data_IF_099001385393
#
_entry.id   IF_099001385393
#
_cell.length_a   1.000
_cell.length_b   1.000
_cell.length_c   1.000
_cell.angle_alpha   90.00
_cell.angle_beta   90.00
_cell.angle_gamma   90.00
#
_symmetry.space_group_name_H-M   'P 1'
#
loop_
_entity.id
_entity.type
_entity.pdbx_description
1 polymer ?
#
# COMPACT_ATOMS: atom_id res chain seq x y z
N UNK A 1 -20.84 18.27 -7.53
CA UNK A 1 -19.83 19.48 -7.57
C UNK A 1 -18.61 18.43 -8.14
N UNK A 2 -17.14 18.97 -8.19
CA UNK A 2 -16.45 18.17 -8.44
C UNK A 2 -15.20 18.35 -6.92
N UNK A 3 -14.51 17.20 -6.68
CA UNK A 3 -13.94 17.14 -5.65
C UNK A 3 -12.41 17.88 -5.99
N UNK A 4 -12.07 19.08 -5.22
CA UNK A 4 -10.99 19.94 -5.96
C UNK A 4 -9.39 19.25 -4.49
N UNK A 5 -8.91 18.96 -5.30
CA UNK A 5 -7.61 17.78 -4.89
C UNK A 5 -6.39 18.89 -4.86
N UNK A 6 -5.54 18.85 -3.93
CA UNK A 6 -3.89 19.14 -3.74
C UNK A 6 -3.45 17.98 -3.93
N UNK A 7 -2.15 18.01 -4.65
CA UNK A 7 -0.70 16.61 -4.38
C UNK A 7 0.21 17.31 -3.99
N UNK A 8 0.62 16.50 -2.86
CA UNK A 8 1.59 17.22 -2.27
C UNK A 8 3.00 15.69 -2.16
N UNK A 9 3.81 16.33 -2.78
CA UNK A 9 5.15 15.35 -3.45
C UNK A 9 4.38 15.10 -4.80
N UNK A 10 5.19 15.29 -5.86
CA UNK A 10 4.89 14.59 -7.34
C UNK A 10 6.16 13.51 -7.59
N UNK A 11 6.76 13.58 -6.99
CA UNK A 11 7.37 11.61 -7.36
C UNK A 11 6.83 11.17 -8.19
N UNK A 12 7.32 9.62 -8.13
CA UNK A 12 7.14 8.98 -9.32
C UNK A 12 5.08 8.55 -9.10
N UNK A 13 5.05 8.04 -7.42
CA UNK A 13 3.55 7.52 -7.25
C UNK A 13 2.45 9.14 -7.28
N UNK A 14 3.24 10.40 -6.58
CA UNK A 14 2.12 11.57 -7.05
C UNK A 14 1.86 11.67 -8.29
N UNK A 15 2.96 11.83 -9.15
CA UNK A 15 2.74 12.26 -10.69
C UNK A 15 1.62 10.93 -10.62
N UNK A 16 1.70 9.26 -10.61
CA UNK A 16 1.13 8.44 -11.64
C UNK A 16 -0.57 8.87 -10.71
N UNK A 17 -1.10 9.41 -9.52
CA UNK A 17 -2.06 9.98 -8.91
C UNK A 17 -2.92 11.04 -9.45
N UNK A 18 -1.54 11.97 -9.94
CA UNK A 18 -2.30 13.20 -10.50
C UNK A 18 -2.43 13.11 -11.99
N UNK A 19 -2.17 12.19 -13.28
CA UNK A 19 -2.56 11.58 -14.63
C UNK A 19 -3.73 10.82 -14.06
N UNK A 20 -3.79 9.81 -13.04
CA UNK A 20 -5.35 8.81 -12.78
C UNK A 20 -6.29 10.20 -12.96
N UNK A 21 -5.92 11.09 -12.00
CA UNK A 21 -7.23 11.61 -11.34
C UNK A 21 -7.97 12.48 -12.69
N UNK A 22 -6.78 13.40 -13.56
CA UNK A 22 -6.89 14.03 -14.19
C UNK A 22 -7.41 13.28 -15.36
N UNK A 23 -7.13 12.20 -15.78
CA UNK A 23 -7.80 11.35 -17.22
C UNK A 23 -8.72 10.49 -16.34
N UNK A 24 -8.72 10.02 -15.86
CA UNK A 24 -9.71 8.65 -15.18
C UNK A 24 -10.53 9.24 -14.36
N UNK A 25 -10.34 9.69 -12.98
CA UNK A 25 -11.25 9.91 -11.91
C UNK A 25 -12.28 10.67 -12.03
N UNK A 26 -13.68 10.51 -12.54
CA UNK A 26 -14.63 11.27 -12.83
C UNK A 26 -15.13 12.15 -11.24
N UNK A 27 -15.50 13.18 -11.32
CA UNK A 27 -15.88 13.94 -10.22
C UNK A 27 -15.22 14.64 -9.02
N UNK A 28 -13.76 14.73 -9.32
CA UNK A 28 -12.96 15.38 -9.17
C UNK A 28 -12.02 15.71 -9.96
N UNK A 29 -11.01 17.19 -9.62
CA UNK A 29 -9.83 17.77 -10.02
C UNK A 29 -8.92 17.85 -9.42
N UNK A 30 -7.42 18.24 -10.04
CA UNK A 30 -6.63 18.27 -9.52
C UNK A 30 -6.11 20.25 -9.74
N UNK A 31 -5.91 20.86 -8.50
CA UNK A 31 -6.36 22.32 -8.74
C UNK A 31 -5.04 22.99 -8.21
N UNK A 32 -3.70 21.70 -7.52
CA UNK A 32 -2.93 22.48 -7.76
C UNK A 32 -1.77 21.38 -7.35
N UNK A 33 -0.86 21.58 -7.25
CA UNK A 33 0.35 20.14 -7.02
C UNK A 33 1.55 21.02 -6.13
N UNK A 34 2.37 19.86 -5.45
CA UNK A 34 3.42 20.99 -3.92
C UNK A 34 4.81 20.21 -4.51
N UNK A 35 5.66 20.19 -4.22
CA UNK A 35 7.12 19.64 -4.30
C UNK A 35 7.94 20.32 -4.20
N UNK A 36 8.97 20.18 -2.82
CA UNK A 36 10.42 20.79 -2.56
C UNK A 36 11.08 21.03 -3.51
N UNK A 37 11.39 20.19 -4.84
CA UNK A 37 11.82 20.71 -6.13
C UNK A 37 10.85 21.21 -6.88
N UNK A 38 10.73 22.55 -6.83
CA UNK A 38 9.95 23.68 -7.67
C UNK A 38 9.43 23.29 -9.22
N UNK A 39 11.04 22.85 -9.43
CA UNK A 39 10.74 22.86 -11.04
C UNK A 39 9.77 21.42 -11.51
N UNK A 40 9.79 20.17 -10.10
CA UNK A 40 9.11 18.85 -10.76
C UNK A 40 7.69 19.21 -10.67
N UNK A 41 7.15 20.20 -9.46
CA UNK A 41 5.80 20.91 -9.82
C UNK A 41 5.36 21.59 -10.64
N UNK A 42 6.53 22.46 -10.79
CA UNK A 42 6.02 23.53 -12.01
C UNK A 42 5.86 22.12 -13.55
N UNK A 43 6.41 21.40 -13.88
CA UNK A 43 6.73 20.47 -14.90
C UNK A 43 5.34 19.42 -15.14
N UNK A 44 4.94 19.22 -13.54
CA UNK A 44 3.79 18.11 -13.47
C UNK A 44 2.70 18.81 -13.68
N UNK A 45 2.14 20.10 -13.35
CA UNK A 45 1.77 21.07 -13.64
C UNK A 45 1.25 21.58 -15.11
N UNK A 46 2.31 21.91 -15.91
CA UNK A 46 2.27 22.16 -17.25
C UNK A 46 1.72 20.72 -18.26
N UNK A 47 2.54 19.65 -17.84
CA UNK A 47 2.48 18.55 -18.58
C UNK A 47 0.69 18.06 -18.63
N UNK A 48 0.46 18.47 -16.76
CA UNK A 48 -1.81 17.81 -16.97
C UNK A 48 -2.25 18.94 -16.96
N UNK A 49 -1.85 20.20 -17.38
CA UNK A 49 -2.84 21.10 -17.24
C UNK A 49 -3.21 21.58 -15.76
N UNK A 50 -2.90 21.50 -14.54
CA UNK A 50 -2.81 21.89 -12.99
C UNK A 50 -2.80 23.42 -12.80
N UNK A 51 -3.97 23.87 -12.84
CA UNK A 51 -3.64 25.42 -12.99
C UNK A 51 -2.30 25.98 -11.96
N UNK A 52 -2.13 25.08 -11.31
CA UNK A 52 -0.71 25.98 -9.74
C UNK A 52 -0.35 24.50 -9.31
N UNK A 53 1.22 25.73 -9.42
CA UNK A 53 2.37 24.73 -9.10
C UNK A 53 2.73 25.50 -7.49
N UNK A 54 3.06 24.83 -6.39
CA UNK A 54 3.83 25.53 -5.22
C UNK A 54 5.21 24.67 -4.69
N UNK A 55 6.26 25.07 -4.50
CA UNK A 55 7.30 24.91 -3.82
C UNK A 55 7.06 24.49 -1.83
N UNK A 56 5.72 24.76 -1.65
CA UNK A 56 5.41 25.06 0.06
C UNK A 56 4.25 24.29 -0.04
N UNK A 57 3.93 23.34 0.26
CA UNK A 57 2.83 22.78 0.40
C UNK A 57 1.42 23.28 1.03
N UNK A 58 1.94 24.38 2.23
CA UNK A 58 1.32 24.96 3.21
C UNK A 58 0.52 26.13 2.03
N UNK A 59 0.86 26.59 1.04
CA UNK A 59 0.03 27.28 0.02
C UNK A 59 -0.83 26.63 0.00
N UNK A 60 -1.31 25.13 -0.64
CA UNK A 60 -2.67 24.11 -0.79
C UNK A 60 -3.14 24.17 0.21
N UNK A 61 -3.10 24.06 1.32
CA UNK A 61 -3.83 24.09 2.47
C UNK A 61 -4.25 25.24 3.31
N UNK A 62 -3.76 25.85 2.98
CA UNK A 62 -4.64 27.61 3.68
C UNK A 62 -5.13 27.92 1.93
N UNK A 63 -5.25 27.05 0.95
CA UNK A 63 -6.74 27.53 0.06
C UNK A 63 -7.56 26.90 0.39
N UNK A 64 -8.88 27.74 0.94
CA UNK A 64 -10.02 27.47 0.99
C UNK A 64 -10.73 26.83 -0.35
N UNK A 65 -10.42 26.68 -1.27
CA UNK A 65 -11.25 26.28 -2.62
C UNK A 65 -10.53 24.63 -2.67
N UNK A 66 -10.05 24.04 -2.23
CA UNK A 66 -8.89 22.75 -2.01
C UNK A 66 -9.28 21.95 -0.90
N UNK A 67 -10.44 20.87 -1.28
CA UNK A 67 -11.36 19.77 -0.42
C UNK A 67 -10.66 19.00 0.27
N UNK A 68 -9.51 18.58 -0.46
CA UNK A 68 -8.78 17.20 -0.31
C UNK A 68 -7.20 17.63 -0.40
N UNK A 69 -6.37 16.82 -0.17
CA UNK A 69 -4.90 16.78 -0.44
C UNK A 69 -4.76 15.00 -0.55
N UNK A 70 -3.56 14.79 -1.43
CA UNK A 70 -3.24 13.61 -1.79
C UNK A 70 -1.69 13.81 -1.12
N UNK A 71 -1.33 12.66 0.24
CA UNK A 71 0.31 12.92 0.30
C UNK A 71 0.85 11.77 -0.34
N UNK A 72 2.12 12.27 -0.99
CA UNK A 72 2.60 11.13 -1.92
C UNK A 72 4.33 11.89 -1.32
N UNK A 73 4.68 12.25 -0.39
CA UNK A 73 5.66 12.52 -0.16
C UNK A 73 6.35 11.63 0.50
N UNK A 74 8.22 11.73 0.82
CA UNK A 74 8.87 10.63 1.69
C UNK A 74 8.07 10.20 3.07
N UNK A 75 8.24 8.96 3.42
CA UNK A 75 7.36 8.60 4.70
C UNK A 75 8.18 9.50 5.85
N UNK A 76 8.75 10.00 6.13
CA UNK A 76 9.12 10.63 7.48
C UNK A 76 8.29 12.40 7.35
N UNK A 77 7.88 12.72 6.33
CA UNK A 77 7.21 13.48 6.69
C UNK A 77 5.86 13.70 6.76
N UNK A 78 5.03 12.26 6.49
CA UNK A 78 3.47 12.25 6.13
C UNK A 78 2.66 12.30 7.53
N UNK A 79 2.68 11.80 8.71
CA UNK A 79 2.74 12.34 10.07
C UNK A 79 2.34 14.23 10.23
N UNK A 80 3.43 14.46 9.66
CA UNK A 80 3.79 16.13 9.57
C UNK A 80 2.18 16.83 9.12
N UNK A 81 2.12 16.42 7.94
CA UNK A 81 1.36 16.82 6.90
C UNK A 81 0.12 15.94 6.93
N UNK A 82 -0.17 15.46 7.56
CA UNK A 82 -1.71 14.56 7.85
C UNK A 82 -2.01 15.57 9.05
N UNK A 83 -1.31 15.80 10.23
CA UNK A 83 -1.77 16.78 11.32
C UNK A 83 -2.19 18.05 10.45
N UNK A 84 -1.32 18.75 9.85
CA UNK A 84 -0.97 20.14 9.17
C UNK A 84 -2.50 19.88 8.32
N UNK A 85 -3.02 18.93 7.73
CA UNK A 85 -3.92 19.24 7.17
C UNK A 85 -5.10 18.88 7.42
N UNK A 86 -5.34 17.85 8.82
CA UNK A 86 -6.75 17.91 9.05
C UNK A 86 -6.64 19.17 9.78
N UNK A 87 -5.76 20.31 10.56
CA UNK A 87 -5.79 21.29 10.98
C UNK A 87 -6.37 22.13 10.13
N UNK A 88 -6.33 22.30 9.04
CA UNK A 88 -7.08 22.57 7.93
C UNK A 88 -8.14 22.52 7.45
N UNK A 89 -8.77 21.61 7.76
CA UNK A 89 -10.14 21.17 7.55
C UNK A 89 -9.90 20.22 6.12
N UNK A 90 -8.53 19.75 5.90
CA UNK A 90 -8.73 18.82 4.30
C UNK A 90 -9.00 17.44 4.35
N UNK A 91 -9.73 16.98 3.69
CA UNK A 91 -9.99 15.35 3.75
C UNK A 91 -8.54 15.04 2.85
N UNK A 92 -8.03 13.68 3.55
CA UNK A 92 -6.50 13.23 3.20
C UNK A 92 -6.46 12.07 2.85
N UNK A 93 -5.57 11.72 1.81
CA UNK A 93 -5.15 10.67 1.49
C UNK A 93 -3.81 10.80 1.21
N UNK A 94 -3.02 9.51 2.02
CA UNK A 94 -2.16 9.24 2.79
C UNK A 94 -1.45 8.25 1.98
N UNK A 95 0.01 7.99 1.20
CA UNK A 95 0.50 6.98 0.52
C UNK A 95 1.42 5.95 2.03
N UNK A 96 1.49 4.71 1.74
CA UNK A 96 1.65 3.86 3.02
C UNK A 96 3.19 4.03 2.95
N UNK A 97 3.95 3.61 4.12
CA UNK A 97 3.16 3.62 5.51
C UNK A 97 2.80 5.08 5.85
N UNK A 98 1.87 4.98 6.71
CA UNK A 98 1.69 6.41 7.48
C UNK A 98 2.75 7.32 8.35
N UNK A 99 3.68 6.78 9.09
CA UNK A 99 4.81 6.55 9.31
C UNK A 99 5.61 5.73 9.93
N UNK A 100 6.67 5.57 10.14
CA UNK A 100 7.48 4.63 10.72
C UNK A 100 7.36 4.74 12.32
N UNK A 101 7.40 5.71 13.40
CA UNK A 101 6.78 5.34 14.24
C UNK A 101 5.94 5.48 14.77
N UNK A 102 5.24 4.63 15.40
CA UNK A 102 3.55 4.73 16.00
C UNK A 102 3.30 5.65 16.71
N UNK A 103 4.04 6.35 17.67
CA UNK A 103 3.28 7.27 18.22
C UNK A 103 3.60 8.48 17.31
N UNK A 104 3.88 8.65 16.06
CA UNK A 104 2.96 9.67 14.64
C UNK A 104 2.36 9.05 14.43
N UNK A 105 1.88 8.14 14.08
CA UNK A 105 1.18 7.19 13.33
C UNK A 105 -0.45 7.85 14.43
N UNK A 106 -0.03 7.49 15.80
CA UNK A 106 -1.45 7.65 16.95
C UNK A 106 -1.52 9.38 16.75
N UNK A 107 -0.28 9.95 17.02
CA UNK A 107 -0.95 11.55 16.47
C UNK A 107 -1.33 11.50 15.50
N UNK A 108 -0.88 11.27 14.11
CA UNK A 108 -1.64 11.71 12.89
C UNK A 108 -3.33 11.51 13.38
N UNK A 109 -3.50 9.51 13.83
CA UNK A 109 -4.86 9.50 13.82
C UNK A 109 -5.80 10.31 14.50
N UNK A 110 -5.58 10.72 15.64
CA UNK A 110 -6.30 11.45 16.55
C UNK A 110 -6.45 12.83 15.90
N UNK A 111 -5.24 14.16 15.38
CA UNK A 111 -5.42 14.77 14.67
C UNK A 111 -6.70 14.85 13.64
N UNK A 112 -6.66 13.53 12.56
CA UNK A 112 -7.95 13.20 11.70
C UNK A 112 -9.08 12.79 12.43
N UNK A 113 -8.93 12.37 13.47
CA UNK A 113 -10.58 11.91 14.44
C UNK A 113 -10.97 13.26 15.11
N UNK A 114 -10.32 14.24 15.74
CA UNK A 114 -10.67 15.42 16.36
C UNK A 114 -10.97 16.87 15.27
N UNK A 115 -10.74 16.62 13.69
CA UNK A 115 -10.98 17.10 12.73
C UNK A 115 -12.20 16.48 12.12
N UNK A 116 -12.78 15.50 12.55
CA UNK A 116 -13.48 14.88 11.75
C UNK A 116 -13.48 14.76 10.15
N UNK A 117 -12.14 14.37 9.89
CA UNK A 117 -11.88 14.71 8.03
C UNK A 117 -11.71 13.35 8.06
N UNK A 118 -11.81 13.23 6.78
CA UNK A 118 -11.75 11.90 6.09
C UNK A 118 -10.23 11.35 5.88
N UNK A 119 -9.64 10.27 6.00
CA UNK A 119 -8.29 9.95 5.79
C UNK A 119 -8.14 8.80 5.32
N UNK A 120 -8.06 8.40 3.81
CA UNK A 120 -7.78 7.26 3.31
C UNK A 120 -6.26 6.92 3.13
N UNK A 121 -5.96 5.57 3.54
CA UNK A 121 -4.69 4.93 3.10
C UNK A 121 -3.94 4.44 2.08
N UNK A 122 -2.89 4.71 1.03
CA UNK A 122 -2.71 3.95 0.31
C UNK A 122 -2.49 2.91 -0.36
N UNK A 123 -3.48 1.05 0.64
CA UNK A 123 -3.04 0.36 -0.12
C UNK A 123 -3.67 -0.01 -1.21
N UNK A 124 -3.34 -0.06 -2.13
CA UNK A 124 -3.85 0.04 -3.27
C UNK A 124 -3.93 -1.66 -4.13
N UNK A 125 -3.79 -2.34 -3.48
CA UNK A 125 -3.88 -3.76 -3.74
C UNK A 125 -5.23 -4.44 -2.96
N UNK A 126 -5.93 -3.58 -2.01
CA UNK A 126 -6.99 -3.50 -1.90
C UNK A 126 -8.12 -3.85 -2.75
N UNK A 127 -7.49 -2.45 -3.97
CA UNK A 127 -8.53 -2.15 -4.92
C UNK A 127 -7.99 -2.96 -6.30
N UNK A 128 -7.18 -3.95 -5.91
CA UNK A 128 -6.76 -4.86 -7.17
C UNK A 128 -8.01 -5.60 -7.67
N UNK A 129 -8.67 -6.04 -9.02
CA UNK A 129 -9.82 -6.53 -9.50
C UNK A 129 -10.02 -7.64 -9.40
N UNK A 130 -8.98 -8.33 -8.98
CA UNK A 130 -8.16 -9.90 -9.07
C UNK A 130 -8.30 -10.21 -6.78
N UNK A 131 -7.78 -9.35 -6.30
CA UNK A 131 -7.65 -9.49 -5.01
C UNK A 131 -8.80 -9.32 -4.41
N UNK A 132 -10.05 -8.38 -5.13
CA UNK A 132 -11.22 -8.15 -5.06
C UNK A 132 -12.24 -8.80 -4.67
N UNK A 133 -11.95 -9.51 -6.21
CA UNK A 133 -12.67 -10.74 -6.58
C UNK A 133 -12.85 -11.97 -5.30
N UNK A 134 -11.74 -11.83 -4.83
CA UNK A 134 -11.01 -13.13 -3.68
C UNK A 134 -12.03 -12.49 -2.45
N UNK A 135 -11.84 -11.36 -1.82
CA UNK A 135 -12.19 -11.31 -0.81
C UNK A 135 -13.89 -11.03 -0.97
N UNK A 136 -14.72 -10.76 -2.21
CA UNK A 136 -15.95 -11.10 -2.66
C UNK A 136 -16.67 -12.53 -2.23
N UNK A 137 -15.96 -13.50 -3.00
CA UNK A 137 -15.97 -14.70 -2.84
C UNK A 137 -15.76 -15.38 -1.98
N UNK A 138 -14.93 -14.91 -0.41
CA UNK A 138 -14.69 -15.19 0.59
C UNK A 138 -15.66 -15.00 1.66
N UNK A 139 -16.31 -13.65 1.34
CA UNK A 139 -17.54 -13.22 1.88
C UNK A 139 -18.75 -13.68 1.87
N UNK A 140 -18.43 -14.22 0.85
CA UNK A 140 -19.80 -15.61 0.19
C UNK A 140 -20.17 -17.10 0.52
N UNK A 141 -18.77 -17.07 1.97
CA UNK A 141 -18.65 -18.39 2.06
C UNK A 141 -18.32 -19.34 0.82
N UNK A 142 -17.87 -18.74 -0.35
CA UNK A 142 -17.75 -19.81 -1.77
C UNK A 142 -16.66 -21.28 -1.49
N UNK A 143 -15.89 -20.75 -0.29
CA UNK A 143 -15.07 -22.00 0.18
C UNK A 143 -14.74 -22.23 1.44
N UNK A 144 -15.90 -22.20 2.33
CA UNK A 144 -16.51 -22.40 3.35
C UNK A 144 -15.78 -21.59 4.22
N UNK A 145 -15.66 -22.21 5.70
CA UNK A 145 -14.18 -21.63 6.61
C UNK A 145 -12.76 -21.58 5.79
N UNK A 146 -11.92 -20.61 5.94
CA UNK A 146 -10.64 -20.24 5.28
C UNK A 146 -9.61 -21.22 6.69
N UNK A 147 -8.99 -21.68 6.01
CA UNK A 147 -7.81 -22.66 6.77
C UNK A 147 -6.42 -22.03 6.81
N UNK A 148 -5.75 -21.63 5.28
CA UNK A 148 -4.91 -21.55 4.81
C UNK A 148 -4.81 -20.21 3.95
N UNK A 149 -3.71 -18.69 4.52
CA UNK A 149 -3.79 -18.24 3.43
C UNK A 149 -2.13 -18.33 2.69
N UNK A 150 -2.06 -18.28 1.19
CA UNK A 150 -0.79 -18.10 0.94
C UNK A 150 -0.42 -16.66 0.18
N UNK A 151 0.49 -16.02 0.53
CA UNK A 151 0.91 -14.72 -0.31
C UNK A 151 2.74 -14.91 -0.94
N UNK A 152 2.42 -15.01 -2.38
CA UNK A 152 3.78 -15.01 -2.68
C UNK A 152 3.82 -13.77 -3.44
N UNK A 153 5.33 -12.35 -3.08
CA UNK A 153 5.37 -11.36 -3.51
C UNK A 153 6.83 -10.71 -3.99
N UNK A 154 6.79 -11.03 -5.08
CA UNK A 154 8.60 -11.10 -5.25
C UNK A 154 8.69 -10.04 -6.38
N UNK A 155 9.62 -9.00 -6.20
CA UNK A 155 9.87 -8.02 -7.26
C UNK A 155 10.96 -8.64 -8.12
N UNK A 156 10.79 -7.89 -9.28
CA UNK A 156 11.73 -7.84 -10.36
C UNK A 156 13.44 -7.26 -10.10
N UNK A 157 13.27 -6.59 -9.69
CA UNK A 157 14.95 -6.32 -9.23
C UNK A 157 14.55 -5.86 -7.86
N UNK A 158 16.10 -5.37 -7.26
CA UNK A 158 15.94 -4.72 -5.67
C UNK A 158 16.14 -3.31 -5.98
N UNK A 159 15.13 -2.39 -5.23
CA UNK A 159 15.28 -1.25 -5.47
C UNK A 159 16.86 -0.68 -5.14
N UNK A 160 16.99 0.65 -5.37
CA UNK A 160 18.14 1.38 -4.62
C UNK A 160 18.75 1.26 -3.54
N UNK A 161 20.24 1.32 -3.03
CA UNK A 161 20.58 0.96 -1.92
C UNK A 161 19.92 2.19 -0.61
N UNK A 162 19.85 3.36 -1.67
CA UNK A 162 19.60 4.85 -0.98
C UNK A 162 18.54 4.21 -0.16
N UNK A 163 17.61 4.39 -1.39
CA UNK A 163 16.26 3.94 -0.73
C UNK A 163 15.79 2.50 0.40
N UNK A 164 16.68 1.68 0.02
CA UNK A 164 16.49 0.86 1.75
C UNK A 164 16.72 1.20 2.82
N UNK A 165 17.75 2.63 2.68
CA UNK A 165 18.71 3.22 4.08
C UNK A 165 17.42 3.86 5.06
N UNK A 166 16.00 3.98 4.23
CA UNK A 166 15.19 4.97 4.74
C UNK A 166 14.09 4.40 4.48
N UNK A 167 13.74 3.22 3.57
CA UNK A 167 12.50 2.39 3.51
C UNK A 167 11.50 1.53 5.17
N UNK A 168 12.75 1.68 5.93
CA UNK A 168 12.40 0.83 6.88
C UNK A 168 12.55 -0.52 7.30
N UNK A 169 13.30 -1.25 5.92
CA UNK A 169 13.24 -2.58 5.52
C UNK A 169 12.19 -3.47 5.00
N UNK A 170 13.06 -4.43 4.36
CA UNK A 170 11.64 -5.57 3.75
C UNK A 170 10.30 -5.11 4.34
N UNK A 171 10.19 -5.81 5.84
CA UNK A 171 8.85 -5.72 6.69
C UNK A 171 7.88 -4.69 6.44
N UNK A 172 8.55 -3.25 6.79
CA UNK A 172 7.58 -2.31 6.80
C UNK A 172 7.37 -1.59 5.15
N UNK A 173 8.60 -1.66 4.17
CA UNK A 173 8.31 -1.15 2.82
C UNK A 173 7.86 -2.37 1.25
N UNK A 174 7.96 -3.70 2.26
CA UNK A 174 7.83 -4.84 1.07
C UNK A 174 6.48 -5.77 1.81
N UNK A 175 6.79 -6.42 2.69
CA UNK A 175 5.78 -7.10 3.29
C UNK A 175 4.50 -6.37 4.19
N UNK A 176 4.71 -5.27 4.21
CA UNK A 176 3.38 -4.13 4.68
C UNK A 176 2.26 -4.51 3.99
N UNK A 177 2.61 -4.43 2.45
CA UNK A 177 1.28 -4.72 1.55
C UNK A 177 1.05 -5.90 1.38
N UNK A 178 1.73 -7.13 1.47
CA UNK A 178 0.92 -8.50 2.39
C UNK A 178 0.19 -8.58 3.63
N UNK A 179 0.67 -7.82 4.89
CA UNK A 179 0.27 -7.63 5.78
C UNK A 179 -0.80 -6.99 5.47
N UNK A 180 -1.18 -6.18 4.65
CA UNK A 180 -2.36 -5.47 4.86
C UNK A 180 -3.72 -6.35 3.94
N UNK A 181 -3.02 -7.26 2.78
CA UNK A 181 -3.71 -8.54 2.34
C UNK A 181 -4.56 -9.32 3.18
N UNK A 182 -3.32 -10.28 3.94
CA UNK A 182 -4.32 -10.58 4.55
C UNK A 182 -4.55 -10.55 5.74
N UNK A 183 -4.81 -9.31 6.18
CA UNK A 183 -5.81 -8.60 7.25
C UNK A 183 -7.15 -8.61 6.49
N UNK A 184 -7.17 -7.72 5.24
CA UNK A 184 -8.52 -7.72 4.24
C UNK A 184 -8.78 -8.54 3.88
N UNK A 185 -8.11 -10.05 3.54
CA UNK A 185 -8.74 -11.82 3.08
C UNK A 185 -9.50 -12.48 4.59
N UNK A 186 -8.48 -12.59 5.47
CA UNK A 186 -8.77 -13.90 6.94
C UNK A 186 -8.81 -12.61 7.86
N UNK A 187 -9.31 -11.40 8.28
CA UNK A 187 -9.10 -10.39 9.28
C UNK A 187 -7.97 -10.74 10.16
N UNK A 188 -8.34 -10.08 11.70
CA UNK A 188 -7.33 -9.46 12.31
C UNK A 188 -6.04 -11.00 12.69
N UNK A 189 -4.90 -10.61 12.73
CA UNK A 189 -3.59 -11.61 13.15
C UNK A 189 -3.70 -10.97 14.49
N UNK A 190 -3.48 -12.31 15.31
CA UNK A 190 -3.18 -12.15 16.65
C UNK A 190 -0.98 -12.33 16.60
N UNK A 191 -0.70 -13.17 15.57
CA UNK A 191 0.92 -13.62 16.02
C UNK A 191 1.38 -13.44 14.42
N UNK A 192 2.90 -13.51 14.53
CA UNK A 192 3.58 -13.19 13.27
C UNK A 192 5.45 -14.28 13.91
N UNK A 193 5.29 -14.95 12.83
CA UNK A 193 7.12 -15.54 12.64
C UNK A 193 7.53 -15.12 11.61
N UNK A 194 8.92 -14.63 11.60
CA UNK A 194 9.39 -14.10 10.54
C UNK A 194 10.91 -14.47 10.38
N UNK A 195 11.60 -15.24 9.16
CA UNK A 195 12.79 -15.78 9.23
C UNK A 195 13.23 -14.74 7.50
N UNK A 196 14.59 -14.94 7.96
CA UNK A 196 14.89 -13.87 6.27
C UNK A 196 16.01 -14.21 6.34
N UNK A 197 17.25 -14.04 4.53
CA UNK A 197 18.05 -14.21 4.62
C UNK A 197 18.30 -13.29 3.61
N UNK A 198 19.84 -12.74 3.31
CA UNK A 198 20.56 -12.07 2.62
C UNK A 198 21.06 -12.70 1.03
N UNK A 199 20.17 -13.17 0.13
CA UNK A 199 20.24 -14.28 -1.17
C UNK A 199 20.71 -13.34 -1.95
N UNK A 200 20.40 -12.00 -2.67
CA UNK A 200 20.35 -11.62 -3.81
C UNK A 200 21.55 -10.39 -4.22
N UNK A 201 21.50 -9.59 -2.19
CA UNK A 201 22.00 -8.16 -2.68
C UNK A 201 22.90 -7.97 -1.41
N UNK A 202 24.41 -8.60 -1.46
CA UNK A 202 25.46 -8.26 -0.11
C UNK A 202 24.60 -6.91 0.87
N UNK A 203 25.10 -5.93 -0.38
CA UNK A 203 24.91 -4.41 0.65
C UNK A 203 23.38 -4.03 1.52
N UNK A 204 22.33 -4.97 1.02
CA UNK A 204 21.35 -5.36 2.04
C UNK A 204 21.79 -5.11 3.43
N UNK A 205 22.37 -6.91 3.40
CA UNK A 205 23.06 -7.04 4.77
C UNK A 205 23.57 -6.28 5.05
N UNK A 206 24.61 -5.56 4.65
CA UNK A 206 25.39 -4.33 5.63
C UNK A 206 25.06 -3.11 6.34
N UNK A 207 23.43 -2.87 5.85
CA UNK A 207 22.48 -2.20 6.50
C UNK A 207 21.68 -2.96 7.62
N UNK A 208 21.36 -4.13 7.68
CA UNK A 208 21.20 -5.02 8.69
C UNK A 208 19.78 -5.38 8.12
N UNK A 209 19.34 -5.53 6.83
CA UNK A 209 17.99 -5.54 6.89
C UNK A 209 18.40 -7.17 5.69
N UNK A 210 17.05 -7.67 5.08
CA UNK A 210 17.58 -9.28 4.52
C UNK A 210 16.79 -8.61 3.20
N UNK A 211 16.65 -9.48 2.14
CA UNK A 211 16.18 -9.35 0.67
C UNK A 211 15.35 -10.53 0.23
N UNK A 212 15.39 -11.44 1.31
CA UNK A 212 14.38 -12.74 1.04
C UNK A 212 13.85 -12.71 2.18
N UNK A 213 12.50 -13.34 2.35
CA UNK A 213 12.11 -13.41 3.79
C UNK A 213 10.74 -14.31 3.67
N UNK A 214 10.46 -15.29 4.44
CA UNK A 214 9.13 -15.89 4.57
C UNK A 214 8.52 -15.45 6.15
N UNK A 215 7.33 -15.39 6.46
CA UNK A 215 6.50 -14.89 7.38
C UNK A 215 5.48 -15.42 7.63
N UNK A 216 5.37 -16.29 8.91
CA UNK A 216 4.18 -17.41 9.01
C UNK A 216 3.05 -16.35 10.24
N UNK A 217 1.96 -16.68 9.58
CA UNK A 217 0.98 -15.88 10.90
C UNK A 217 -0.42 -16.61 11.10
N UNK A 218 -0.32 -16.15 12.48
CA UNK A 218 -1.89 -17.16 12.76
C UNK A 218 -2.70 -15.81 13.27
N UNK A 219 -3.83 -16.03 12.59
CA UNK A 219 -5.08 -15.41 12.58
C UNK A 219 -6.32 -15.47 13.87
N UNK A 220 -6.36 -14.33 14.58
CA UNK A 220 -7.56 -14.70 15.60
C UNK A 220 -8.39 -15.96 14.98
N UNK A 221 -9.45 -15.73 13.76
CA UNK A 221 -9.68 -16.55 13.24
C UNK A 221 -9.45 -18.56 13.75
N UNK A 222 -8.14 -18.49 13.82
CA UNK A 222 -7.51 -20.12 13.94
C UNK A 222 -6.74 -20.04 13.01
N UNK A 223 -7.26 -19.43 11.65
CA UNK A 223 -6.71 -20.04 10.02
C UNK A 223 -4.74 -19.34 10.34
N UNK A 224 -4.22 -20.00 9.37
CA UNK A 224 -2.66 -19.75 9.01
C UNK A 224 -2.08 -19.01 7.99
N UNK A 225 -1.52 -18.32 8.57
CA UNK A 225 -1.21 -17.62 6.84
C UNK A 225 0.65 -17.98 6.43
N UNK A 226 1.23 -17.76 5.16
CA UNK A 226 2.36 -17.66 4.82
C UNK A 226 2.29 -16.73 3.48
N UNK A 227 3.62 -15.99 4.29
CA UNK A 227 4.31 -14.94 3.04
C UNK A 227 5.24 -15.07 2.52
N UNK A 228 5.60 -14.95 1.30
CA UNK A 228 7.14 -15.08 0.91
C UNK A 228 7.25 -13.83 0.49
N UNK A 229 8.52 -13.41 0.43
CA UNK A 229 8.67 -12.26 -0.18
C UNK A 229 10.57 -12.53 -1.01
N UNK A 230 10.98 -11.76 -1.55
CA UNK A 230 12.17 -11.80 -2.59
C UNK A 230 12.06 -10.34 -3.46
N UNK A 231 13.35 -10.08 -2.85
CA UNK A 231 13.71 -8.73 -3.73
C UNK A 231 14.47 -8.75 -5.21
N UNK A 232 13.79 -10.28 -5.53
CA UNK A 232 14.54 -10.64 -6.88
C UNK A 232 13.61 -11.91 -7.71
N UNK A 233 12.72 -11.04 -8.47
CA UNK A 233 12.83 -12.48 -9.55
C UNK A 233 12.92 -12.04 -11.20
N UNK A 234 13.35 -13.04 -11.54
CA UNK A 234 13.99 -12.35 -13.22
C UNK A 234 13.06 -12.22 -14.09
N UNK A 235 11.79 -13.15 -13.77
CA UNK A 235 11.36 -13.69 -15.04
C UNK A 235 9.77 -12.23 -14.80
N UNK A 236 9.99 -11.00 -14.33
CA UNK A 236 8.92 -10.44 -13.42
C UNK A 236 8.05 -9.93 -12.42
N UNK A 237 7.42 -8.99 -11.82
CA UNK A 237 6.80 -9.01 -10.87
C UNK A 237 5.58 -9.92 -10.53
N UNK A 238 5.85 -11.00 -9.47
CA UNK A 238 5.35 -11.87 -9.25
C UNK A 238 4.60 -12.08 -7.93
N UNK A 239 3.08 -11.61 -7.89
CA UNK A 239 2.02 -11.29 -6.85
C UNK A 239 0.59 -11.99 -7.25
N UNK A 240 0.79 -13.33 -5.89
CA UNK A 240 0.04 -14.23 -6.23
C UNK A 240 -1.26 -13.92 -4.72
N UNK A 241 -2.08 -14.56 -4.40
CA UNK A 241 -2.43 -15.20 -2.98
C UNK A 241 -3.37 -16.35 -3.85
N UNK A 242 -3.57 -16.98 -2.52
CA UNK A 242 -4.21 -18.87 -2.65
C UNK A 242 -5.00 -18.52 -1.36
N UNK A 243 -6.10 -19.74 -1.58
CA UNK A 243 -6.54 -19.09 -0.06
C UNK A 243 -7.55 -20.81 -0.14
N UNK A 244 -6.98 -21.82 0.60
CA UNK A 244 -7.32 -22.70 1.01
C UNK A 244 -8.78 -23.10 2.46
N UNK A 245 -9.61 -23.12 1.67
CA UNK A 245 -10.72 -23.65 3.20
C UNK A 245 -11.55 -24.74 2.90
N UNK A 246 -12.27 -25.13 3.57
CA UNK A 246 -13.20 -26.36 3.93
C UNK A 246 -13.98 -26.96 2.59
N UNK A 247 -14.18 -26.32 1.83
CA UNK A 247 -15.17 -26.59 0.55
C UNK A 247 -14.47 -26.13 -0.95
N UNK A 248 -12.79 -25.90 -0.89
CA UNK A 248 -12.22 -25.75 -1.66
C UNK A 248 -11.23 -24.53 -1.76
N UNK A 249 -10.83 -23.99 -2.64
CA UNK A 249 -9.44 -23.55 -3.25
C UNK A 249 -9.42 -22.06 -3.53
N UNK A 250 -9.41 -20.82 -3.78
CA UNK A 250 -9.47 -19.71 -4.68
C UNK A 250 -7.90 -19.33 -4.95
N UNK A 251 -7.71 -19.00 -5.68
CA UNK A 251 -6.37 -18.26 -6.51
C UNK A 251 -6.45 -17.34 -7.18
N UNK A 252 -5.70 -16.35 -7.44
CA UNK A 252 -5.79 -15.05 -8.02
C UNK A 252 -3.93 -15.26 -8.56
N UNK A 253 -3.93 -15.47 -9.72
CA UNK A 253 -2.61 -15.52 -10.72
C UNK A 253 -2.46 -13.99 -11.12
N UNK A 254 -1.25 -14.27 -11.47
CA UNK A 254 -0.72 -12.67 -12.40
C UNK A 254 -1.14 -12.77 -13.47
N UNK A 255 -1.93 -11.85 -13.78
CA UNK A 255 -2.31 -11.10 -15.37
C UNK A 255 -1.22 -10.92 -15.90
N UNK A 256 -1.54 -11.00 -17.10
CA UNK A 256 -0.67 -10.90 -18.22
C UNK A 256 -0.57 -9.56 -19.36
N UNK A 257 0.42 -9.15 -19.78
CA UNK A 257 0.02 -7.80 -20.66
C UNK A 257 -1.06 -8.13 -21.78
N UNK A 258 -0.83 -9.47 -22.46
CA UNK A 258 -1.63 -10.37 -23.16
C UNK A 258 -1.93 -12.20 -23.16
N UNK A 259 -2.67 -12.47 -24.33
CA UNK A 259 -3.19 -13.20 -23.82
C UNK A 259 -2.93 -14.82 -25.07
N UNK A 260 -2.13 -13.90 -26.10
CA UNK A 260 -1.18 -14.68 -27.27
C UNK A 260 -0.33 -15.53 -26.49
N UNK A 261 -0.54 -16.58 -26.75
CA UNK A 261 0.33 -17.61 -26.91
C UNK A 261 1.46 -18.45 -28.32
N UNK A 262 2.86 -18.34 -28.26
CA UNK A 262 3.64 -18.95 -29.19
C UNK A 262 3.47 -20.49 -28.87
N UNK A 263 2.63 -20.99 -29.97
CA UNK A 263 3.39 -23.25 -29.80
C UNK A 263 3.86 -23.47 -30.84
N UNK A 264 4.95 -24.14 -30.44
CA UNK A 264 6.10 -24.71 -31.68
C UNK A 264 6.62 -25.57 -31.01
N UNK A 265 7.49 -26.36 -31.35
CA UNK A 265 8.37 -27.80 -31.56
C UNK A 265 8.96 -27.54 -29.82
N UNK A 266 9.23 -25.92 -29.58
CA UNK A 266 10.06 -26.26 -28.01
C UNK A 266 9.02 -25.87 -27.45
N UNK A 267 7.57 -25.79 -27.44
CA UNK A 267 6.67 -25.98 -26.30
C UNK A 267 5.88 -25.11 -26.71
N UNK A 268 4.94 -24.50 -25.23
CA UNK A 268 4.96 -23.50 -24.95
C UNK A 268 5.06 -22.06 -24.42
N UNK A 269 5.35 -20.78 -25.09
CA UNK A 269 5.63 -19.69 -24.60
C UNK A 269 4.53 -18.43 -24.47
N UNK A 270 4.37 -18.06 -23.28
CA UNK A 270 3.15 -16.98 -23.04
C UNK A 270 3.89 -16.17 -22.82
N UNK A 271 3.05 -14.23 -22.64
CA UNK A 271 3.48 -13.35 -22.35
C UNK A 271 4.16 -13.48 -21.12
N UNK A 272 5.60 -12.86 -21.07
CA UNK A 272 6.05 -12.32 -19.95
C UNK A 272 4.66 -11.49 -18.35
N UNK A 273 5.32 -11.77 -17.36
CA UNK A 273 4.78 -10.68 -16.52
C UNK A 273 4.57 -9.13 -16.90
N UNK A 274 3.73 -8.35 -15.79
CA UNK A 274 4.38 -7.09 -15.85
C UNK A 274 5.81 -6.96 -15.55
N UNK A 275 6.74 -6.00 -15.84
CA UNK A 275 8.04 -5.77 -15.32
C UNK A 275 7.53 -5.18 -13.48
N UNK A 276 6.46 -4.44 -13.52
CA UNK A 276 6.81 -3.67 -12.45
C UNK A 276 5.31 -3.16 -11.84
N UNK A 277 5.16 -2.64 -10.57
CA UNK A 277 3.93 -2.61 -9.73
C UNK A 277 3.08 -1.19 -10.24
N UNK A 278 3.72 -0.62 -11.29
CA UNK A 278 3.00 0.72 -11.87
C UNK A 278 1.90 0.82 -12.90
N UNK A 279 2.31 -0.65 -13.64
CA UNK A 279 1.76 -1.33 -14.82
C UNK A 279 0.74 -2.48 -14.33
N UNK A 280 1.79 -3.08 -13.57
CA UNK A 280 0.51 -4.55 -12.68
C UNK A 280 -0.68 -3.68 -12.05
N UNK A 281 -0.93 -2.61 -11.53
CA UNK A 281 -1.77 -2.06 -10.57
C UNK A 281 -2.66 -1.12 -10.91
N UNK A 282 -2.13 -0.68 -12.49
CA UNK A 282 -2.85 0.63 -12.63
C UNK A 282 -4.24 0.78 -12.41
N UNK A 283 -4.71 0.03 -12.73
CA UNK A 283 -6.40 -0.40 -12.28
C UNK A 283 -6.78 -0.23 -10.88
N UNK A 284 -6.12 -0.58 -9.90
CA UNK A 284 -5.88 -0.75 -9.03
C UNK A 284 -5.77 0.61 -8.02
N UNK A 285 -5.07 1.86 -8.58
CA UNK A 285 -4.27 2.91 -8.40
C UNK A 285 -5.65 4.09 -9.02
N UNK A 286 -6.46 3.15 -10.12
CA UNK A 286 -7.56 4.55 -10.14
C UNK A 286 -8.99 3.96 -9.41
N UNK A 287 -9.27 2.97 -9.05
CA UNK A 287 -10.32 2.84 -8.11
C UNK A 287 -10.29 3.09 -6.97
N UNK A 288 -8.76 3.14 -6.30
CA UNK A 288 -8.60 3.78 -5.15
C UNK A 288 -9.09 5.41 -5.08
N UNK A 289 -8.68 5.78 -5.92
CA UNK A 289 -8.91 7.20 -5.99
C UNK A 289 -10.53 7.58 -6.27
N UNK A 290 -10.77 6.47 -7.13
CA UNK A 290 -12.42 6.81 -7.25
C UNK A 290 -13.23 6.13 -5.77
N UNK A 291 -12.91 5.37 -4.99
CA UNK A 291 -13.29 5.44 -3.46
C UNK A 291 -13.23 6.73 -2.30
N UNK A 292 -11.52 7.00 -2.77
CA UNK A 292 -11.50 7.89 -2.07
C UNK A 292 -12.57 9.24 -2.33
N UNK A 293 -12.76 9.85 -3.54
CA UNK A 293 -13.61 11.04 -3.96
C UNK A 293 -15.21 10.28 -2.99
N UNK A 294 -15.44 9.11 -3.68
CA UNK A 294 -16.55 8.84 -3.48
C UNK A 294 -17.46 8.65 -1.83
N UNK A 295 -16.01 8.51 -1.09
CA UNK A 295 -15.95 8.63 0.38
C UNK A 295 -16.14 9.77 0.78
N UNK A 296 -15.41 10.87 0.51
CA UNK A 296 -15.73 12.46 0.05
C UNK A 296 -17.31 13.13 -0.12
N UNK A 297 -17.43 12.54 -1.32
CA UNK A 297 -19.00 12.77 -2.03
C UNK A 297 -20.10 12.27 -0.54
N UNK A 298 -19.91 10.75 -0.20
CA UNK A 298 -20.93 10.67 0.27
C UNK A 298 -20.83 11.19 1.88
N UNK A 299 -19.92 11.27 2.47
CA UNK A 299 -19.51 11.61 3.58
C UNK A 299 -19.43 9.73 4.50
N UNK A 300 -18.94 9.10 4.01
CA UNK A 300 -18.38 7.82 4.85
C UNK A 300 -17.35 7.83 4.55
N UNK A 301 -16.77 6.13 5.75
CA UNK A 301 -15.72 6.36 5.71
C UNK A 301 -15.40 5.60 5.09
N UNK A 302 -13.66 5.87 4.76
CA UNK A 302 -13.56 5.37 3.44
C UNK A 302 -12.83 3.31 3.31
N UNK A 303 -12.77 2.85 2.69
CA UNK A 303 -12.37 1.59 2.21
C UNK A 303 -11.22 1.24 2.96
N UNK A 304 -10.25 1.49 3.26
CA UNK A 304 -9.01 1.87 3.87
C UNK A 304 -8.57 2.76 4.83
N UNK A 305 -8.98 2.39 6.22
CA UNK A 305 -9.15 3.64 7.13
C UNK A 305 -7.36 3.95 7.61
N UNK A 306 -7.16 5.09 8.76
CA UNK A 306 -6.14 4.97 9.36
C UNK A 306 -5.45 3.63 10.06
N UNK A 307 -6.73 2.80 10.49
CA UNK A 307 -6.57 1.74 11.58
C UNK A 307 -5.55 1.03 10.93
N UNK A 308 -6.37 0.78 9.50
CA UNK A 308 -5.79 -0.20 8.18
C UNK A 308 -4.15 -0.15 7.98
N UNK A 309 -4.41 1.58 8.19
CA UNK A 309 -2.81 1.95 7.87
C UNK A 309 -1.65 1.64 8.84
N UNK A 310 -1.80 1.81 10.41
CA UNK A 310 -1.46 1.57 11.56
C UNK A 310 -0.72 0.19 11.71
N UNK A 311 -1.64 -1.11 11.86
CA UNK A 311 -1.69 -2.67 11.97
C UNK A 311 -1.00 -3.04 11.12
N UNK A 312 -0.19 -2.73 9.93
CA UNK A 312 0.67 -3.47 9.15
C UNK A 312 2.09 -3.02 9.31
N UNK A 313 1.80 -1.78 9.75
CA UNK A 313 3.00 -1.23 10.35
C UNK A 313 3.34 -2.38 11.53
N UNK A 314 2.53 -2.26 12.67
CA UNK A 314 2.60 -2.90 13.67
C UNK A 314 3.30 -4.63 13.34
N UNK A 315 2.20 -5.02 12.35
CA UNK A 315 2.75 -6.30 11.59
C UNK A 315 4.68 -6.30 11.40
N UNK A 316 4.96 -5.47 10.95
CA UNK A 316 5.47 -5.12 10.32
C UNK A 316 7.57 -5.12 11.52
N UNK A 317 6.78 -4.24 12.59
CA UNK A 317 7.54 -4.50 13.58
C UNK A 317 7.80 -5.66 14.09
N UNK A 318 6.43 -6.38 14.24
CA UNK A 318 6.42 -7.72 15.14
C UNK A 318 7.22 -8.99 14.06
N UNK A 319 7.13 -8.76 12.51
CA UNK A 319 8.11 -9.41 12.55
C UNK A 319 9.53 -9.43 12.25
N UNK A 320 10.04 -8.07 12.36
CA UNK A 320 11.57 -7.35 12.61
C UNK A 320 11.92 -8.12 14.26
N UNK A 321 10.79 -7.70 15.48
CA UNK A 321 11.04 -8.37 16.32
C UNK A 321 11.22 -9.91 16.36
N UNK A 322 10.58 -10.56 15.49
CA UNK A 322 10.63 -12.41 15.42
C UNK A 322 12.04 -12.58 14.87
N UNK A 323 12.29 -12.19 13.65
CA UNK A 323 13.26 -12.24 13.06
C UNK A 323 14.59 -11.93 13.98
N UNK A 324 14.52 -10.89 14.74
CA UNK A 324 15.83 -10.63 15.63
C UNK A 324 15.93 -11.56 16.91
N UNK A 325 14.55 -12.35 17.60
CA UNK A 325 14.50 -12.80 18.70
C UNK A 325 14.25 -14.59 18.29
N UNK A 326 14.63 -14.51 16.84
CA UNK A 326 14.15 -16.30 16.52
C UNK A 326 12.60 -16.85 17.14
N UNK A 327 12.02 -16.00 17.13
CA UNK A 327 10.42 -16.54 17.91
C UNK A 327 9.36 -16.30 17.60
N UNK A 328 8.01 -16.62 17.75
CA UNK A 328 7.03 -16.39 17.15
C UNK A 328 6.36 -14.44 18.17
N UNK A 329 5.97 -14.02 17.74
CA UNK A 329 5.58 -12.43 18.00
C UNK A 329 4.58 -11.91 17.90
N UNK A 330 3.50 -11.89 19.38
CA UNK A 330 2.14 -11.81 19.44
C UNK A 330 2.03 -9.92 19.00
N UNK A 331 0.70 -9.77 18.41
CA UNK A 331 1.08 -8.03 17.65
C UNK A 331 0.85 -7.31 19.02
N UNK A 332 0.41 -7.28 20.08
CA UNK A 332 0.18 -6.90 21.59
C UNK A 332 1.92 -6.64 21.77
N UNK A 333 2.62 -7.50 21.57
CA UNK A 333 4.21 -7.23 22.75
C UNK A 333 4.80 -5.69 21.76
N UNK A 334 3.93 -5.56 20.34
CA UNK A 334 4.41 -3.94 20.07
C UNK A 334 4.04 -3.22 20.22
N UNK A 335 2.13 -3.42 20.14
CA UNK A 335 1.63 -2.36 20.26
C UNK A 335 0.84 -2.73 21.31
N UNK A 336 0.43 -2.99 23.01
CA UNK A 336 -0.28 -3.05 23.89
C UNK A 336 -2.01 -2.73 23.72
N UNK A 337 -2.33 -1.41 22.77
CA UNK A 337 -3.47 -1.11 22.61
C UNK A 337 -4.28 -1.97 21.12
N UNK A 338 -3.91 -2.88 21.02
CA UNK A 338 -4.06 -3.75 20.11
C UNK A 338 -4.71 -4.68 21.08
N UNK A 339 -6.54 -4.88 21.21
CA UNK A 339 -7.06 -5.59 21.50
C UNK A 339 -7.34 -6.90 21.09
N UNK A 340 -7.65 -8.08 21.75
CA UNK A 340 -7.87 -9.05 21.03
C UNK A 340 -9.42 -8.81 20.75
#
# INVERSE_FOLDING_TARGET
MSVRIGIIGVGRIGRLHAENIVRYVHGAEVVAVADIVEEAARRCAEDLGIPRAFADYRAILEDKTTDAILICTSTDTHAEIIRAAAAAGKHIFCEKPLALDLSEIEGALTAVEEAGVILQVGFNRRFDPNFRRLKELLAKGAIGRPWLLKITSYDPAPPPVSYIRVSGGIFLDMTIHDFDMARFLLGEVEEVFATGSVLVEPEIGEMGDVDTAVVTLRFESGALGVITNCRKATYGYDQRIEVLGEKGALFAENPRPFTAILANEAGYCTSPLYHFFVERYREAYIAEMEAFVAAIKEGKEPPVTGWDGKIPVVMGYAAQKSFAERRPVKLKEVDPSILP
#
